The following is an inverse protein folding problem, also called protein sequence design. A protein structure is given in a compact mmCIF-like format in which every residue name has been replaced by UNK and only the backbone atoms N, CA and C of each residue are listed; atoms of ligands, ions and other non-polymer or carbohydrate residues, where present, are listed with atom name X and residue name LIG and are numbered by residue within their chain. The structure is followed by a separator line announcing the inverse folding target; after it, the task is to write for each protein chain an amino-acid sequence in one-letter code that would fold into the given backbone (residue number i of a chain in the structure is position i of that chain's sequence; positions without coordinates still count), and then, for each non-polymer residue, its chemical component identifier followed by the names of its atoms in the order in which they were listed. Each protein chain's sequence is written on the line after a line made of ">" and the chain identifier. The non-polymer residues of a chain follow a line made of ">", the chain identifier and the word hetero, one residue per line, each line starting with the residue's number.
data_IF_124868371994
#
_entry.id   IF_124868371994
#
_cell.length_a   1.000
_cell.length_b   1.000
_cell.length_c   1.000
_cell.angle_alpha   90.00
_cell.angle_beta   90.00
_cell.angle_gamma   90.00
#
_symmetry.space_group_name_H-M   'P 1'
#
loop_
_entity.id
_entity.type
_entity.pdbx_description
1 polymer ?
#
# COMPACT_ATOMS: atom_id res chain seq x y z
N UNK A 1 3.26 35.64 -25.56
CA UNK A 1 4.50 34.90 -25.05
C UNK A 1 3.83 33.08 -25.06
N UNK A 2 4.39 32.28 -25.14
CA UNK A 2 4.12 30.97 -25.21
C UNK A 2 3.33 30.59 -23.71
N UNK A 3 2.07 29.70 -23.50
CA UNK A 3 1.49 29.41 -22.03
C UNK A 3 2.79 28.44 -21.66
N UNK A 4 2.62 29.19 -20.20
CA UNK A 4 3.54 28.27 -19.16
C UNK A 4 2.45 26.76 -19.16
N UNK A 5 3.34 25.50 -19.05
CA UNK A 5 2.95 24.27 -19.46
C UNK A 5 2.87 23.41 -17.94
N UNK A 6 1.54 23.11 -17.53
CA UNK A 6 1.49 22.12 -16.24
C UNK A 6 1.03 20.80 -16.48
N UNK A 7 1.73 20.14 -15.62
CA UNK A 7 0.89 18.72 -15.49
C UNK A 7 0.31 18.15 -14.34
N UNK A 8 -1.04 18.10 -15.13
CA UNK A 8 -1.66 17.78 -13.96
C UNK A 8 -1.62 16.32 -13.60
N UNK A 9 -1.97 15.43 -12.98
CA UNK A 9 -2.32 14.24 -11.57
C UNK A 9 -4.07 14.14 -12.22
N UNK A 10 -4.36 13.44 -13.21
CA UNK A 10 -5.48 13.41 -14.05
C UNK A 10 -6.53 12.27 -13.65
N UNK A 11 -7.32 11.94 -12.60
CA UNK A 11 -8.49 10.33 -12.47
C UNK A 11 -9.51 10.46 -13.32
N UNK A 12 -9.90 11.62 -14.03
CA UNK A 12 -10.97 11.55 -14.75
C UNK A 12 -12.42 12.26 -13.82
N UNK A 13 -12.24 11.94 -12.69
CA UNK A 13 -13.29 12.62 -11.72
C UNK A 13 -13.87 13.79 -12.19
N UNK A 14 -14.80 14.18 -11.07
CA UNK A 14 -15.13 15.26 -11.37
C UNK A 14 -14.02 16.51 -10.66
N UNK A 15 -13.59 16.22 -9.65
CA UNK A 15 -12.76 17.45 -8.82
C UNK A 15 -11.49 17.25 -9.92
N UNK A 16 -10.50 16.43 -10.53
CA UNK A 16 -9.23 17.05 -11.65
C UNK A 16 -10.05 17.28 -12.94
N UNK A 17 -11.26 17.17 -13.10
CA UNK A 17 -11.78 17.87 -14.42
C UNK A 17 -12.45 18.71 -14.46
N UNK A 18 -12.72 19.70 -13.28
CA UNK A 18 -12.83 20.78 -12.96
C UNK A 18 -11.70 21.68 -12.74
N UNK A 19 -10.43 20.61 -11.79
CA UNK A 19 -9.02 21.95 -12.12
C UNK A 19 -8.70 22.13 -13.19
N UNK A 20 -8.72 20.71 -14.46
CA UNK A 20 -8.30 20.93 -15.39
C UNK A 20 -8.77 21.98 -16.03
N UNK A 21 -10.24 22.04 -16.26
CA UNK A 21 -10.55 23.55 -16.91
C UNK A 21 -10.33 25.09 -16.22
N UNK A 22 -9.77 24.76 -14.98
CA UNK A 22 -9.71 26.26 -14.24
C UNK A 22 -8.23 26.41 -14.83
N UNK A 23 -7.32 25.44 -14.64
CA UNK A 23 -5.88 25.66 -15.06
C UNK A 23 -5.60 26.32 -16.47
N UNK A 24 -6.58 25.90 -17.14
CA UNK A 24 -6.50 25.93 -18.72
C UNK A 24 -6.82 27.69 -18.95
N UNK A 25 -8.39 28.03 -17.81
CA UNK A 25 -9.03 29.44 -17.77
C UNK A 25 -8.21 30.06 -17.13
N UNK A 26 -6.88 29.53 -16.39
CA UNK A 26 -6.37 30.29 -15.72
C UNK A 26 -4.59 30.70 -16.73
N UNK A 27 -4.85 30.10 -18.20
CA UNK A 27 -3.91 30.44 -19.11
C UNK A 27 -3.03 29.71 -19.15
N UNK A 28 -2.56 28.77 -18.06
CA UNK A 28 -1.92 27.33 -18.78
C UNK A 28 -2.18 26.48 -20.00
N UNK A 29 -1.33 26.18 -20.61
CA UNK A 29 -0.79 24.97 -21.13
C UNK A 29 -1.33 23.58 -20.68
N UNK A 30 -2.42 23.00 -20.04
CA UNK A 30 -2.14 21.76 -19.47
C UNK A 30 -2.17 20.34 -19.84
N UNK A 31 -1.47 20.05 -19.72
CA UNK A 31 -1.27 18.30 -19.72
C UNK A 31 -1.90 17.56 -19.09
N UNK A 32 -2.71 16.74 -19.30
CA UNK A 32 -3.36 15.46 -18.26
C UNK A 32 -2.62 14.19 -18.46
N UNK A 33 -1.78 13.74 -17.32
CA UNK A 33 -1.64 12.14 -16.97
C UNK A 33 -2.40 11.61 -16.13
N UNK A 34 -2.82 10.49 -16.91
CA UNK A 34 -3.56 9.61 -15.85
C UNK A 34 -3.02 7.83 -15.48
N UNK A 35 -2.70 7.43 -14.35
CA UNK A 35 -1.98 6.26 -14.06
C UNK A 35 -2.89 5.27 -14.37
N UNK A 36 -2.80 4.29 -15.18
CA UNK A 36 -2.93 2.61 -14.74
C UNK A 36 -1.97 2.10 -13.18
N UNK A 37 -2.86 1.79 -12.32
CA UNK A 37 -2.69 1.03 -11.26
C UNK A 37 -2.92 -0.06 -11.11
N UNK A 38 -4.44 -0.53 -11.90
CA UNK A 38 -4.67 -1.89 -11.86
C UNK A 38 -6.33 -1.35 -11.66
N UNK A 39 -6.74 -0.21 -11.52
CA UNK A 39 -8.19 0.15 -11.35
C UNK A 39 -8.75 -0.29 -12.61
N UNK A 40 -10.50 -0.81 -12.15
CA UNK A 40 -11.14 -0.84 -13.31
C UNK A 40 -11.50 0.73 -13.94
N UNK A 41 -10.89 0.85 -15.03
CA UNK A 41 -11.17 2.62 -15.53
C UNK A 41 -11.07 2.65 -17.11
N UNK A 42 -11.73 3.21 -17.47
CA UNK A 42 -12.36 3.30 -18.94
C UNK A 42 -11.15 4.35 -19.55
N UNK A 43 -9.68 3.99 -19.58
CA UNK A 43 -8.95 5.43 -20.22
C UNK A 43 -9.16 5.89 -21.04
N UNK A 44 -9.34 4.89 -22.64
CA UNK A 44 -10.04 5.93 -23.53
C UNK A 44 -11.27 6.94 -23.03
N UNK A 45 -11.95 6.75 -22.62
CA UNK A 45 -12.95 7.56 -22.35
C UNK A 45 -12.19 8.93 -21.28
N UNK A 46 -11.69 8.43 -20.19
CA UNK A 46 -10.82 9.69 -19.69
C UNK A 46 -10.10 10.54 -20.86
N UNK A 47 -9.12 9.80 -21.52
CA UNK A 47 -8.63 10.70 -22.67
C UNK A 47 -9.37 11.23 -23.16
N UNK A 48 -10.52 11.33 -23.73
CA UNK A 48 -11.33 12.01 -24.28
C UNK A 48 -11.95 12.86 -23.39
N UNK A 49 -12.24 12.73 -21.93
CA UNK A 49 -12.83 13.57 -21.43
C UNK A 49 -12.18 14.53 -20.97
N UNK A 50 -10.44 14.15 -21.05
CA UNK A 50 -9.72 15.25 -20.69
C UNK A 50 -9.33 16.30 -21.98
N UNK A 51 -9.24 15.82 -23.31
CA UNK A 51 -8.98 16.72 -24.27
C UNK A 51 -10.40 17.47 -24.43
N UNK A 52 -11.37 17.28 -24.44
CA UNK A 52 -12.68 17.75 -24.73
C UNK A 52 -12.91 18.95 -22.73
N UNK A 53 -12.27 18.88 -22.37
CA UNK A 53 -11.78 19.77 -20.82
C UNK A 53 -10.99 20.58 -21.25
N UNK A 54 -10.10 20.53 -22.28
CA UNK A 54 -9.31 21.60 -22.93
C UNK A 54 -7.38 21.07 -22.61
N UNK A 55 -7.39 19.69 -22.13
CA UNK A 55 -6.02 19.38 -22.08
C UNK A 55 -5.72 19.33 -23.42
N UNK A 56 -4.36 19.79 -23.64
CA UNK A 56 -3.37 20.44 -24.61
C UNK A 56 -2.49 18.95 -25.04
N UNK A 57 -2.52 17.80 -24.38
CA UNK A 57 -1.73 16.64 -24.22
C UNK A 57 -2.53 15.79 -23.06
N UNK A 58 -2.46 14.56 -23.63
CA UNK A 58 -2.97 13.06 -22.49
C UNK A 58 -2.08 12.03 -22.45
N UNK A 59 -1.05 12.00 -21.47
CA UNK A 59 -0.52 10.75 -20.69
C UNK A 59 -1.26 9.77 -20.33
N UNK A 60 -1.37 8.38 -20.70
CA UNK A 60 -1.95 7.48 -19.93
C UNK A 60 -0.43 6.77 -19.63
N UNK A 61 -0.54 6.31 -18.76
CA UNK A 61 1.00 5.19 -18.00
C UNK A 61 0.26 3.79 -17.31
N UNK A 62 0.69 2.43 -17.95
CA UNK A 62 0.57 1.66 -17.37
C UNK A 62 1.88 1.09 -16.34
N UNK A 63 1.28 1.25 -14.52
CA UNK A 63 2.64 1.30 -14.09
C UNK A 63 2.10 0.23 -12.91
N UNK A 64 1.49 -0.39 -13.51
CA UNK A 64 1.07 -2.08 -12.63
C UNK A 64 1.88 -2.81 -11.92
N UNK A 65 2.88 -2.93 -12.99
CA UNK A 65 4.50 -3.66 -12.82
C UNK A 65 5.39 -3.29 -11.99
N UNK A 66 5.84 -1.94 -12.38
CA UNK A 66 6.08 -1.10 -11.39
C UNK A 66 5.83 -0.84 -10.11
N UNK A 67 4.51 -1.00 -9.96
CA UNK A 67 3.81 -0.89 -8.65
C UNK A 67 4.18 -2.19 -7.87
N UNK A 68 4.00 -3.52 -8.73
CA UNK A 68 4.65 -4.62 -8.04
C UNK A 68 6.34 -4.75 -7.74
N UNK A 69 6.50 -4.39 -8.52
CA UNK A 69 7.64 -4.87 -8.20
C UNK A 69 9.28 -3.70 -7.66
N UNK A 70 8.44 -2.49 -7.70
CA UNK A 70 9.09 -1.59 -7.00
C UNK A 70 8.57 -0.69 -5.56
N UNK A 71 7.35 -1.04 -5.55
CA UNK A 71 6.93 -0.34 -4.25
C UNK A 71 6.29 -1.75 -3.16
N UNK A 72 5.41 -2.43 -3.87
CA UNK A 72 4.96 -3.71 -3.26
C UNK A 72 5.58 -4.59 -2.24
N UNK A 73 6.27 -5.14 -3.43
CA UNK A 73 7.56 -6.11 -2.91
C UNK A 73 8.57 -5.52 -1.69
N UNK A 74 9.15 -4.18 -2.08
CA UNK A 74 10.21 -3.53 -0.55
C UNK A 74 9.37 -3.10 0.17
N UNK A 75 7.75 -3.35 0.51
CA UNK A 75 7.19 -3.49 1.65
C UNK A 75 7.08 -4.58 1.79
N UNK A 76 6.92 -5.58 1.51
CA UNK A 76 6.61 -6.59 1.96
C UNK A 76 8.11 -7.29 2.23
N UNK A 77 8.97 -7.06 1.84
CA UNK A 77 10.54 -7.52 2.79
C UNK A 77 10.59 -6.76 3.99
N UNK A 78 10.46 -5.54 3.97
CA UNK A 78 10.10 -5.08 5.55
C UNK A 78 9.08 -5.44 6.51
N UNK A 79 7.84 -6.32 6.02
CA UNK A 79 6.71 -6.75 6.77
C UNK A 79 6.57 -5.09 7.57
N UNK A 80 5.94 -4.07 6.47
CA UNK A 80 5.71 -2.88 6.57
C UNK A 80 4.27 -2.63 6.89
N UNK A 81 4.05 -2.51 8.28
CA UNK A 81 2.10 -2.82 8.50
C UNK A 81 1.98 -1.29 9.06
N UNK A 82 1.18 -0.27 8.23
CA UNK A 82 0.70 1.00 9.32
C UNK A 82 0.04 0.64 10.86
N UNK A 83 0.43 1.08 11.92
CA UNK A 83 -0.38 1.03 12.80
C UNK A 83 -1.03 -0.86 13.28
N UNK A 84 0.20 -1.87 12.59
CA UNK A 84 -0.27 -2.97 12.94
C UNK A 84 -1.42 -3.41 12.00
N UNK A 85 -2.05 -2.76 11.10
CA UNK A 85 -3.23 -3.52 10.57
C UNK A 85 -3.23 -2.96 9.03
N UNK A 86 -2.78 -1.50 8.61
CA UNK A 86 -2.83 -1.22 7.23
C UNK A 86 -2.05 -1.39 6.40
N UNK A 87 -2.29 -1.84 5.43
CA UNK A 87 -0.74 -2.44 4.33
C UNK A 87 -0.51 -1.47 2.98
N UNK A 88 -0.89 -0.10 2.96
CA UNK A 88 -0.22 0.80 2.69
C UNK A 88 -0.49 1.24 1.55
N UNK A 89 -1.47 0.32 0.72
CA UNK A 89 -1.83 1.06 -0.97
C UNK A 89 -2.12 1.84 -1.36
N UNK A 90 -2.86 3.12 -0.94
CA UNK A 90 -2.74 4.60 -1.32
C UNK A 90 -1.53 4.87 -0.93
N UNK A 91 -0.98 4.73 -0.07
CA UNK A 91 0.48 5.30 0.32
C UNK A 91 1.24 5.05 -0.13
N UNK A 92 1.48 3.70 -1.19
CA UNK A 92 2.66 3.07 -2.26
C UNK A 92 2.08 4.01 -3.83
N UNK A 93 0.83 4.27 -3.72
CA UNK A 93 0.70 4.26 -5.19
C UNK A 93 0.83 6.10 -5.56
N UNK A 94 0.89 6.68 -4.46
CA UNK A 94 1.08 8.29 -4.80
C UNK A 94 2.04 8.37 -5.24
N UNK A 95 3.39 8.04 -4.12
CA UNK A 95 5.01 8.41 -4.65
C UNK A 95 4.91 7.84 -6.06
N UNK A 96 4.41 6.46 -6.25
CA UNK A 96 4.47 6.34 -7.88
C UNK A 96 3.62 7.06 -8.80
N UNK A 97 2.71 7.69 -8.95
CA UNK A 97 2.16 8.32 -9.47
C UNK A 97 2.84 10.20 -9.98
N UNK A 98 3.25 10.44 -8.55
CA UNK A 98 3.80 11.45 -8.64
C UNK A 98 5.67 11.28 -9.09
N UNK A 99 6.48 10.50 -8.89
CA UNK A 99 7.77 10.14 -9.64
C UNK A 99 7.40 10.04 -11.44
N UNK A 100 6.38 9.75 -11.82
CA UNK A 100 5.80 9.63 -13.19
C UNK A 100 5.18 11.02 -13.81
N UNK A 101 4.60 11.47 -13.06
CA UNK A 101 4.46 13.26 -13.24
C UNK A 101 5.32 13.91 -13.35
N UNK A 102 6.90 13.50 -12.72
CA UNK A 102 7.45 14.20 -12.68
C UNK A 102 8.65 14.15 -14.20
N UNK A 103 8.74 12.65 -14.12
CA UNK A 103 9.16 12.38 -15.29
C UNK A 103 8.80 13.03 -17.03
N UNK A 104 7.33 13.19 -16.44
CA UNK A 104 6.24 13.60 -17.90
C UNK A 104 6.81 15.03 -18.02
N UNK A 105 6.52 15.99 -16.96
CA UNK A 105 7.14 17.36 -16.74
C UNK A 105 8.46 17.73 -16.86
N UNK A 106 9.72 16.84 -16.79
CA UNK A 106 10.79 16.92 -17.77
C UNK A 106 10.96 16.79 -18.53
N UNK A 107 9.82 16.04 -19.47
CA UNK A 107 9.61 15.48 -20.74
C UNK A 107 9.33 16.64 -21.36
N UNK A 108 7.91 16.88 -21.44
CA UNK A 108 7.33 18.28 -21.69
C UNK A 108 8.02 19.69 -21.19
N UNK A 109 9.29 19.53 -21.01
CA UNK A 109 9.48 20.94 -20.02
C UNK A 109 8.83 21.85 -19.35
N UNK A 110 7.63 21.27 -18.43
CA UNK A 110 7.43 21.90 -17.93
C UNK A 110 7.27 22.64 -16.35
N UNK A 111 7.46 23.95 -15.94
CA UNK A 111 7.55 24.68 -14.50
C UNK A 111 6.65 23.78 -13.67
N UNK A 112 5.83 23.41 -13.97
CA UNK A 112 4.40 23.09 -12.94
C UNK A 112 3.81 22.33 -13.22
N UNK A 113 3.28 21.21 -12.11
CA UNK A 113 2.90 20.47 -11.35
C UNK A 113 1.79 20.44 -10.56
N UNK A 114 0.55 19.98 -10.78
CA UNK A 114 -1.37 19.97 -10.31
C UNK A 114 -1.22 18.80 -9.43
N UNK A 115 -2.22 18.54 -8.79
CA UNK A 115 -3.12 17.55 -7.89
C UNK A 115 -4.28 17.99 -7.33
N UNK A 116 -5.34 17.07 -7.61
CA UNK A 116 -6.17 17.42 -6.67
C UNK A 116 -6.68 17.30 -5.37
N UNK A 117 -5.41 16.74 -4.75
CA UNK A 117 -5.42 15.95 -3.49
C UNK A 117 -5.95 17.57 -1.73
N UNK A 118 -7.06 17.05 -1.49
CA UNK A 118 -7.51 18.31 -0.38
C UNK A 118 -6.74 18.22 0.83
N UNK A 119 -6.07 19.47 1.51
CA UNK A 119 -5.86 20.38 2.29
C UNK A 119 -5.82 19.15 3.43
N UNK A 120 -7.02 18.57 3.72
CA UNK A 120 -7.15 17.37 4.91
C UNK A 120 -6.37 16.05 4.64
N UNK A 121 -6.31 15.46 3.40
CA UNK A 121 -5.69 14.41 3.31
C UNK A 121 -4.07 14.01 3.38
N UNK A 122 -3.86 12.93 3.70
CA UNK A 122 -2.33 12.55 3.09
C UNK A 122 -1.62 12.83 2.13
N UNK A 123 -2.17 12.65 0.96
CA UNK A 123 -2.42 12.35 -0.56
C UNK A 123 -1.25 13.59 -1.13
N UNK A 124 -1.83 14.83 -0.45
CA UNK A 124 -1.41 16.20 -1.27
C UNK A 124 0.09 16.14 -0.81
N UNK A 125 0.43 15.74 0.74
CA UNK A 125 1.87 15.80 1.40
C UNK A 125 2.79 14.54 0.70
N UNK A 126 1.93 13.39 0.29
CA UNK A 126 2.62 12.00 -0.62
C UNK A 126 3.08 12.98 -2.34
N UNK A 127 2.18 13.68 -2.55
CA UNK A 127 2.03 14.38 -3.62
C UNK A 127 3.37 15.33 -3.93
N UNK A 128 3.15 15.89 -3.20
CA UNK A 128 4.23 17.34 -3.01
C UNK A 128 5.40 17.19 -2.51
N UNK A 129 5.83 16.30 -1.29
CA UNK A 129 7.04 15.69 -0.92
C UNK A 129 8.00 14.67 -1.83
N UNK A 130 7.58 13.85 -2.72
CA UNK A 130 7.86 13.56 -3.87
C UNK A 130 8.18 14.65 -5.09
N UNK A 131 7.24 15.50 -5.51
CA UNK A 131 7.79 16.55 -6.67
C UNK A 131 9.20 17.26 -6.10
N UNK A 132 8.97 17.39 -4.81
CA UNK A 132 10.03 18.39 -4.27
C UNK A 132 11.40 17.50 -4.12
N UNK A 133 11.59 16.14 -3.70
CA UNK A 133 12.68 14.88 -3.93
C UNK A 133 13.24 15.17 -4.94
N UNK A 134 12.53 14.46 -6.28
CA UNK A 134 12.79 13.94 -7.88
C UNK A 134 13.20 15.52 -8.28
N UNK A 135 12.39 16.64 -7.51
CA UNK A 135 12.93 17.60 -9.01
C UNK A 135 12.62 18.89 -7.88
N UNK A 136 13.91 19.23 -7.47
CA UNK A 136 14.03 20.65 -6.54
C UNK A 136 13.83 21.78 -7.80
N UNK A 137 13.08 22.43 -7.21
CA UNK A 137 12.56 23.73 -8.16
C UNK A 137 11.41 23.70 -8.73
N UNK A 138 10.50 22.36 -8.89
CA UNK A 138 9.47 22.13 -9.84
C UNK A 138 8.60 23.70 -8.36
N UNK A 139 7.75 23.94 -9.23
CA UNK A 139 6.13 24.91 -8.72
C UNK A 139 5.09 23.67 -8.82
N UNK A 140 4.42 24.15 -7.53
CA UNK A 140 3.14 23.36 -7.50
C UNK A 140 2.28 23.79 -6.94
N UNK A 141 1.21 23.73 -7.97
CA UNK A 141 -0.17 23.90 -8.21
C UNK A 141 -1.36 23.26 -7.70
N UNK A 142 -1.70 23.52 -6.46
CA UNK A 142 -2.27 22.60 -5.21
C UNK A 142 -4.17 23.75 -4.66
N UNK A 143 -5.09 23.28 -5.93
CA UNK A 143 -5.88 24.60 -5.80
C UNK A 143 -6.66 23.96 -4.75
N UNK A 144 -7.12 23.11 -4.09
CA UNK A 144 -7.63 22.84 -2.66
C UNK A 144 -7.08 23.98 -1.37
N UNK A 145 -5.46 24.52 -2.10
CA UNK A 145 -5.03 25.43 -1.26
C UNK A 145 -4.52 26.45 -1.73
N UNK A 146 -5.40 27.05 -3.00
CA UNK A 146 -5.27 27.96 -3.31
C UNK A 146 -6.38 29.01 -3.06
N UNK A 147 -6.27 30.58 -2.79
CA UNK A 147 -7.77 30.93 -2.22
C UNK A 147 -8.66 31.54 -3.65
N UNK A 148 -7.76 31.85 -4.81
CA UNK A 148 -8.96 31.71 -5.77
C UNK A 148 -9.78 30.52 -5.87
N UNK A 149 -9.21 29.37 -5.97
CA UNK A 149 -9.98 28.48 -5.93
C UNK A 149 -11.28 27.89 -4.94
N UNK A 150 -10.97 28.02 -3.69
CA UNK A 150 -11.52 27.85 -2.75
C UNK A 150 -12.90 29.29 -2.83
N UNK A 151 -12.37 30.01 -2.90
CA UNK A 151 -13.60 31.38 -2.93
C UNK A 151 -14.18 31.08 -3.95
N UNK A 152 -14.16 30.00 -5.03
CA UNK A 152 -14.86 29.86 -6.14
C UNK A 152 -15.37 28.46 -6.26
N UNK A 153 -14.84 27.30 -5.11
CA UNK A 153 -15.54 26.43 -5.01
C UNK A 153 -15.49 25.83 -3.80
N UNK A 154 -16.65 25.99 -2.90
CA UNK A 154 -16.81 25.35 -1.42
C UNK A 154 -16.98 23.76 -1.19
N UNK A 155 -17.21 23.00 -2.07
CA UNK A 155 -18.01 21.99 -2.44
C UNK A 155 -18.01 21.20 -3.07
N UNK A 156 -18.74 20.25 -3.38
CA UNK A 156 -18.89 18.94 -4.63
C UNK A 156 -20.40 19.70 -5.18
N UNK A 157 -20.99 20.98 -4.60
CA UNK A 157 -22.13 21.61 -5.33
C UNK A 157 -21.94 22.20 -6.46
N UNK A 158 -20.89 22.77 -6.00
CA UNK A 158 -20.15 23.80 -6.57
C UNK A 158 -19.45 23.58 -8.14
N UNK A 159 -19.12 22.70 -7.32
CA UNK A 159 -17.83 21.86 -9.02
C UNK A 159 -18.77 21.15 -10.25
N UNK A 160 -20.11 20.48 -9.45
CA UNK A 160 -21.21 19.94 -10.24
C UNK A 160 -21.49 21.28 -11.16
N UNK A 161 -22.52 22.62 -10.33
CA UNK A 161 -22.69 23.46 -11.00
C UNK A 161 -21.32 23.90 -12.46
N UNK A 162 -20.41 24.29 -11.90
CA UNK A 162 -19.40 24.26 -12.31
C UNK A 162 -18.71 23.85 -14.00
N UNK A 163 -19.16 22.49 -13.68
CA UNK A 163 -19.09 21.36 -14.42
C UNK A 163 -20.08 21.20 -16.04
N UNK A 164 -21.32 21.61 -15.62
CA UNK A 164 -22.55 22.05 -15.90
C UNK A 164 -22.25 23.12 -16.89
N UNK A 165 -22.11 24.15 -16.22
CA UNK A 165 -21.88 25.87 -17.49
C UNK A 165 -20.82 25.27 -18.40
N UNK A 166 -19.61 24.48 -18.05
CA UNK A 166 -18.61 24.14 -18.88
C UNK A 166 -18.77 22.91 -19.94
N UNK A 167 -20.17 22.53 -19.61
CA UNK A 167 -20.20 21.02 -20.81
C UNK A 167 -19.16 19.91 -20.01
N UNK A 168 -18.45 19.65 -18.86
CA UNK A 168 -17.87 19.05 -18.58
C UNK A 168 -18.38 17.81 -18.17
N UNK A 169 -17.79 16.78 -19.16
CA UNK A 169 -18.93 15.59 -19.05
C UNK A 169 -18.61 14.54 -17.62
N UNK A 170 -19.88 14.56 -16.55
CA UNK A 170 -19.89 13.69 -15.18
C UNK A 170 -20.57 12.95 -15.42
N UNK A 171 -20.25 11.84 -15.23
CA UNK A 171 -20.66 10.56 -14.94
C UNK A 171 -21.24 10.80 -13.82
N UNK A 172 -23.07 9.96 -14.21
CA UNK A 172 -23.83 9.97 -13.06
C UNK A 172 -23.18 8.58 -12.63
N UNK A 173 -22.70 8.81 -11.43
CA UNK A 173 -22.65 8.05 -10.49
C UNK A 173 -23.28 7.50 -9.46
N UNK A 174 -24.46 6.19 -9.20
CA UNK A 174 -25.33 5.54 -8.93
C UNK A 174 -24.29 6.62 -6.82
N UNK A 175 -25.33 7.30 -5.96
CA UNK A 175 -24.77 8.12 -4.97
C UNK A 175 -24.53 6.69 -3.79
N UNK A 176 -23.00 6.93 -4.23
CA UNK A 176 -22.22 5.90 -3.02
C UNK A 176 -22.14 6.77 -2.00
N UNK A 177 -22.58 6.52 -0.60
CA UNK A 177 -22.33 7.68 0.32
C UNK A 177 -20.69 7.22 0.88
N UNK A 178 -20.43 7.23 0.36
CA UNK A 178 -18.78 7.07 1.03
C UNK A 178 -17.71 6.93 -0.64
N UNK A 179 -16.73 7.20 0.01
CA UNK A 179 -15.20 7.81 -0.98
C UNK A 179 -14.55 6.09 -1.50
N UNK A 180 -14.18 5.88 -2.98
CA UNK A 180 -13.42 4.94 -2.86
C UNK A 180 -11.92 4.91 -3.67
N UNK A 181 -10.72 4.29 -3.66
CA UNK A 181 -9.38 4.25 -4.18
C UNK A 181 -8.95 3.15 -4.34
N UNK A 182 -9.41 2.76 -5.16
CA UNK A 182 -9.29 1.50 -5.68
C UNK A 182 -7.60 1.43 -7.02
N UNK A 183 -6.59 0.88 -6.53
CA UNK A 183 -5.78 0.37 -7.38
C UNK A 183 -5.16 -1.35 -7.38
N UNK A 184 -3.94 -1.82 -7.94
CA UNK A 184 -4.04 -3.19 -7.76
C UNK A 184 -3.76 -3.88 -6.20
N UNK A 185 -2.91 -2.98 -5.51
CA UNK A 185 -2.91 -3.53 -4.09
C UNK A 185 -3.93 -3.70 -2.99
N UNK A 186 -4.71 -2.63 -3.33
CA UNK A 186 -5.97 -2.80 -2.41
C UNK A 186 -7.35 -2.19 -3.03
N UNK A 187 -8.25 -2.14 -2.60
CA UNK A 187 -9.24 -0.73 -2.65
C UNK A 187 -9.78 -0.09 -1.08
N UNK A 188 -9.28 1.39 -1.02
CA UNK A 188 -9.60 1.93 -0.27
C UNK A 188 -11.04 2.42 -0.27
N UNK A 189 -11.87 2.08 1.11
CA UNK A 189 -13.07 3.13 0.77
C UNK A 189 -13.33 4.25 2.73
N UNK A 190 -13.61 5.20 2.06
CA UNK A 190 -13.92 6.61 3.55
C UNK A 190 -14.59 7.31 3.26
N UNK A 191 -14.76 8.50 4.17
CA UNK A 191 -15.93 9.46 4.14
C UNK A 191 -17.24 8.97 4.04
N UNK A 192 -18.10 9.70 4.28
CA UNK A 192 -19.82 9.96 4.38
C UNK A 192 -19.95 9.28 5.38
N UNK A 193 -21.29 7.67 5.17
CA UNK A 193 -21.50 7.09 6.27
C UNK A 193 -20.53 6.67 6.96
N UNK A 194 -19.43 6.15 6.61
CA UNK A 194 -17.83 5.54 7.17
C UNK A 194 -17.44 6.20 8.11
N UNK A 195 -18.00 8.13 8.14
CA UNK A 195 -17.32 9.03 9.37
C UNK A 195 -17.88 8.25 10.61
N UNK A 196 -18.71 7.80 10.33
CA UNK A 196 -19.46 7.30 12.29
C UNK A 196 -19.00 6.14 12.20
N UNK A 197 -17.80 6.00 13.16
CA UNK A 197 -17.12 4.74 13.42
C UNK A 197 -18.05 3.50 13.94
N UNK A 198 -19.54 3.75 14.28
CA UNK A 198 -20.24 2.67 14.81
C UNK A 198 -20.80 1.89 13.74
N UNK A 199 -21.24 2.74 12.37
CA UNK A 199 -21.29 2.22 11.07
C UNK A 199 -20.60 0.65 10.93
N UNK A 200 -21.86 0.02 10.60
CA UNK A 200 -21.30 -1.50 9.99
C UNK A 200 -21.00 -1.05 8.61
N UNK A 201 -19.76 -1.72 8.00
CA UNK A 201 -19.91 -1.64 6.20
C UNK A 201 -20.90 -3.06 5.85
N UNK A 202 -21.75 -2.36 4.64
CA UNK A 202 -22.44 -2.90 4.40
C UNK A 202 -21.70 -4.07 3.00
N UNK A 203 -22.31 -5.53 3.15
CA UNK A 203 -21.48 -6.24 1.94
C UNK A 203 -21.65 -6.05 0.68
N UNK A 204 -22.36 -4.73 -0.08
CA UNK A 204 -22.55 -4.75 -0.96
C UNK A 204 -21.43 -3.21 -1.49
N UNK A 205 -20.52 -3.35 -0.62
CA UNK A 205 -19.60 -1.87 -0.49
C UNK A 205 -18.53 -2.33 -1.26
N UNK A 206 -17.82 -4.08 -0.71
CA UNK A 206 -16.78 -4.84 -0.96
C UNK A 206 -16.71 -5.17 -2.26
N UNK A 207 -15.86 -4.73 -3.50
CA UNK A 207 -15.65 -4.97 -4.60
C UNK A 207 -14.61 -5.91 -5.28
N UNK A 208 -13.37 -6.40 -3.60
CA UNK A 208 -11.91 -7.45 -4.65
C UNK A 208 -12.29 -8.77 -3.67
N UNK A 209 -13.44 -8.41 -2.59
CA UNK A 209 -14.11 -9.96 -1.56
C UNK A 209 -15.01 -9.98 -1.96
N UNK A 210 -15.61 -11.36 -1.61
CA UNK A 210 -16.65 -11.96 -1.11
C UNK A 210 -16.88 -11.77 0.24
N UNK A 211 -18.13 -12.07 0.85
CA UNK A 211 -18.59 -12.21 2.23
C UNK A 211 -17.47 -13.44 2.57
N UNK A 212 -17.02 -13.17 3.67
CA UNK A 212 -16.44 -14.54 4.67
C UNK A 212 -17.86 -16.18 4.52
N UNK A 213 -18.89 -15.53 4.58
CA UNK A 213 -20.17 -16.48 4.83
C UNK A 213 -20.63 -16.98 3.42
N UNK A 214 -20.53 -16.45 2.42
CA UNK A 214 -20.58 -16.61 0.68
C UNK A 214 -19.06 -16.79 -0.12
N UNK A 215 -18.39 -17.48 0.76
CA UNK A 215 -17.09 -17.63 0.37
C UNK A 215 -17.12 -19.33 0.68
N UNK A 216 -16.59 -19.85 -0.59
CA UNK A 216 -16.66 -21.42 -0.98
C UNK A 216 -16.65 -22.43 0.47
N UNK A 217 -16.88 -23.34 0.32
CA UNK A 217 -17.11 -24.18 1.21
C UNK A 217 -15.96 -25.25 1.57
N UNK A 218 -15.02 -25.39 0.33
CA UNK A 218 -14.19 -26.01 0.29
C UNK A 218 -12.74 -24.57 0.09
N UNK A 219 -11.60 -25.53 1.12
CA UNK A 219 -10.27 -24.54 0.63
C UNK A 219 -9.46 -24.92 0.03
N UNK A 220 -8.60 -23.67 -0.91
CA UNK A 220 -7.93 -23.13 -1.57
C UNK A 220 -6.72 -23.11 -0.82
N UNK A 221 -5.50 -24.39 -1.37
CA UNK A 221 -4.39 -24.58 -0.98
C UNK A 221 -3.23 -24.01 -2.39
N UNK A 222 -2.66 -22.90 -1.54
CA UNK A 222 -1.28 -22.94 -2.18
C UNK A 222 -0.22 -22.74 -2.19
N UNK A 223 0.67 -22.86 -2.67
CA UNK A 223 2.41 -22.68 -2.46
C UNK A 223 2.50 -21.35 -2.81
N UNK A 224 3.90 -21.08 -2.24
CA UNK A 224 4.23 -19.85 -2.63
C UNK A 224 5.86 -19.61 -2.56
N UNK A 225 6.64 -19.27 -3.43
CA UNK A 225 7.98 -19.16 -3.15
C UNK A 225 8.66 -18.04 -3.24
N UNK A 226 10.13 -18.29 -2.52
CA UNK A 226 10.29 -17.06 -2.37
C UNK A 226 11.58 -16.95 -2.12
N UNK A 227 11.98 -15.90 -3.21
CA UNK A 227 13.83 -15.62 -3.52
C UNK A 227 14.21 -14.38 -2.87
N UNK A 228 14.73 -14.48 -1.75
CA UNK A 228 15.72 -13.13 -0.89
C UNK A 228 14.60 -12.26 -0.72
N UNK A 229 13.06 -13.08 0.03
CA UNK A 229 11.77 -12.09 0.46
C UNK A 229 11.39 -11.74 -0.74
N UNK A 230 11.35 -11.96 -1.86
CA UNK A 230 10.50 -11.40 -3.41
C UNK A 230 9.67 -13.04 -3.43
N UNK A 231 8.53 -12.74 -3.64
CA UNK A 231 7.98 -13.43 -4.14
C UNK A 231 7.81 -14.11 -5.75
N UNK A 232 8.53 -15.13 -6.09
CA UNK A 232 8.81 -16.13 -7.35
C UNK A 232 7.73 -16.95 -8.35
N UNK A 233 7.16 -17.34 -7.37
CA UNK A 233 6.25 -18.19 -8.12
C UNK A 233 4.69 -18.45 -7.17
N UNK A 234 3.52 -18.94 -7.67
CA UNK A 234 2.24 -19.33 -7.16
C UNK A 234 2.08 -20.34 -7.88
N UNK A 235 1.47 -20.81 -6.91
CA UNK A 235 1.08 -22.41 -7.51
C UNK A 235 -0.33 -22.66 -6.32
N UNK A 236 -1.24 -23.00 -7.27
CA UNK A 236 -2.64 -23.64 -6.70
C UNK A 236 -2.64 -24.81 -6.54
N UNK A 237 -2.55 -26.06 -5.72
CA UNK A 237 -2.28 -27.20 -5.45
C UNK A 237 -3.43 -27.74 -5.75
N UNK A 238 -4.96 -27.21 -5.78
CA UNK A 238 -6.02 -28.02 -6.56
C UNK A 238 -5.61 -27.69 -8.18
N UNK A 239 -5.69 -26.53 -8.73
CA UNK A 239 -6.39 -26.59 -9.96
C UNK A 239 -4.44 -26.99 -10.57
N UNK A 240 -3.35 -26.82 -10.30
CA UNK A 240 -2.24 -26.77 -10.97
C UNK A 240 -1.82 -25.38 -11.26
N UNK A 241 -2.95 -24.29 -11.58
CA UNK A 241 -2.28 -23.30 -11.72
C UNK A 241 -1.27 -22.79 -11.60
N UNK A 242 -0.06 -22.30 -12.05
CA UNK A 242 1.27 -20.96 -11.45
C UNK A 242 0.92 -20.19 -12.08
N UNK A 243 1.98 -19.34 -11.95
CA UNK A 243 1.88 -17.92 -11.64
C UNK A 243 3.73 -17.45 -11.54
N UNK A 244 4.02 -16.88 -12.36
CA UNK A 244 5.60 -16.63 -12.20
C UNK A 244 6.06 -15.39 -12.39
N UNK A 245 5.22 -14.60 -13.21
CA UNK A 245 5.13 -13.36 -13.37
C UNK A 245 4.71 -12.09 -12.11
N UNK A 246 5.75 -11.68 -11.95
CA UNK A 246 5.04 -10.38 -10.62
C UNK A 246 3.70 -10.06 -10.51
N UNK A 247 3.13 -9.01 -11.77
CA UNK A 247 1.61 -9.06 -11.92
C UNK A 247 0.99 -10.14 -12.13
N UNK A 248 1.62 -11.20 -12.65
CA UNK A 248 0.45 -12.09 -12.88
C UNK A 248 0.31 -13.00 -11.80
N UNK A 249 1.53 -13.02 -10.91
CA UNK A 249 1.01 -13.43 -9.66
C UNK A 249 0.27 -12.52 -8.59
N UNK A 250 0.81 -11.45 -8.33
CA UNK A 250 -0.18 -10.84 -7.59
C UNK A 250 -1.65 -10.28 -7.92
N UNK A 251 -1.75 -10.48 -9.11
CA UNK A 251 -3.21 -10.07 -9.95
C UNK A 251 -4.18 -11.56 -9.02
N UNK A 252 -3.22 -12.57 -9.74
CA UNK A 252 -3.86 -14.26 -9.18
C UNK A 252 -4.54 -14.37 -7.60
N UNK A 253 -3.37 -13.94 -6.64
CA UNK A 253 -3.53 -14.03 -5.38
C UNK A 253 -4.71 -12.80 -5.11
N UNK A 254 -4.66 -11.90 -5.80
CA UNK A 254 -5.98 -11.12 -5.44
C UNK A 254 -7.36 -11.91 -5.98
N UNK A 255 -7.43 -12.37 -6.77
CA UNK A 255 -8.49 -13.20 -7.62
C UNK A 255 -8.98 -14.91 -6.06
N UNK A 256 -7.59 -15.26 -6.64
CA UNK A 256 -8.18 -16.54 -5.39
C UNK A 256 -8.40 -16.35 -3.76
N UNK A 257 -8.11 -14.86 -3.02
CA UNK A 257 -8.30 -14.35 -1.90
C UNK A 257 -9.52 -13.44 -1.75
N UNK A 258 -9.37 -12.76 -2.91
CA UNK A 258 -10.83 -12.75 -2.59
C UNK A 258 -11.68 -13.24 -3.12
N UNK A 259 -12.01 -14.34 -3.85
CA UNK A 259 -12.58 -15.93 -3.64
C UNK A 259 -13.43 -16.38 -2.23
N UNK A 260 -11.79 -16.09 -1.51
CA UNK A 260 -12.02 -16.98 -0.30
C UNK A 260 -12.97 -16.25 0.81
N UNK A 261 -12.87 -14.50 0.31
CA UNK A 261 -13.06 -13.97 1.06
C UNK A 261 -12.33 -13.22 2.59
N UNK A 262 -10.53 -13.29 2.19
CA UNK A 262 -9.40 -12.89 2.61
C UNK A 262 -9.23 -11.08 2.35
N UNK A 263 -8.63 -10.34 3.46
CA UNK A 263 -8.05 -9.10 2.86
C UNK A 263 -8.90 -7.99 3.68
N UNK A 264 -9.99 -7.80 4.43
CA UNK A 264 -10.75 -7.02 4.52
C UNK A 264 -10.14 -6.84 6.24
N UNK A 265 -10.21 -5.36 6.47
CA UNK A 265 -9.65 -4.37 7.11
C UNK A 265 -10.70 -3.44 7.61
N UNK A 266 -10.98 -3.01 8.88
CA UNK A 266 -11.88 -1.92 9.02
C UNK A 266 -11.25 -1.32 10.44
N UNK A 267 -10.38 0.10 10.42
CA UNK A 267 -9.66 0.19 11.04
C UNK A 267 -9.74 2.13 11.31
N UNK A 268 -9.43 2.18 12.91
CA UNK A 268 -9.52 4.07 12.61
C UNK A 268 -7.52 4.02 12.73
N UNK A 269 -7.42 5.23 11.71
CA UNK A 269 -5.81 5.25 12.23
C UNK A 269 -5.66 6.85 12.13
N UNK A 270 -4.37 7.12 12.37
CA UNK A 270 -3.51 8.37 12.62
C UNK A 270 -2.92 8.75 11.30
N UNK A 271 -3.37 9.90 10.55
CA UNK A 271 -2.99 11.20 9.83
C UNK A 271 -2.15 11.62 9.92
N UNK A 272 -0.93 11.62 9.26
CA UNK A 272 -0.26 12.57 9.38
C UNK A 272 -0.52 13.97 9.70
N UNK A 273 -1.07 14.56 9.08
CA UNK A 273 -1.95 15.91 9.30
C UNK A 273 -2.48 16.09 10.98
N UNK A 274 -2.41 14.60 11.24
CA UNK A 274 -3.04 15.03 13.18
C UNK A 274 -3.83 14.80 13.73
N UNK A 275 -4.76 14.44 12.42
CA UNK A 275 -6.65 13.60 12.73
C UNK A 275 -6.46 12.02 12.43
N UNK A 276 -7.67 11.47 13.52
CA UNK A 276 -8.21 10.16 13.20
C UNK A 276 -9.13 10.21 11.92
N UNK A 277 -8.91 8.96 11.43
CA UNK A 277 -9.69 8.67 9.90
C UNK A 277 -9.90 7.46 10.05
N UNK A 278 -11.03 6.73 9.69
CA UNK A 278 -12.01 5.34 9.39
C UNK A 278 -11.69 5.26 7.66
N UNK A 279 -10.72 4.07 8.23
CA UNK A 279 -10.34 3.40 6.39
C UNK A 279 -11.02 1.87 6.85
N UNK A 280 -11.62 1.50 5.23
CA UNK A 280 -12.16 0.20 5.23
C UNK A 280 -11.25 -0.15 3.97
N UNK A 281 -10.93 -1.46 3.89
CA UNK A 281 -9.80 -1.58 3.14
C UNK A 281 -10.18 -3.12 3.06
N UNK A 282 -9.53 -3.41 1.04
CA UNK A 282 -9.42 -4.52 1.21
C UNK A 282 -8.37 -5.12 0.22
N UNK A 283 -7.34 -6.04 0.71
CA UNK A 283 -5.48 -6.35 0.45
C UNK A 283 -5.86 -7.51 0.15
N UNK A 284 -6.40 -8.32 -0.82
CA UNK A 284 -5.85 -10.27 -0.76
C UNK A 284 -4.77 -10.34 -0.94
N UNK A 285 -4.35 -10.20 -2.09
CA UNK A 285 -2.75 -10.41 -2.24
C UNK A 285 -1.75 -10.15 -1.22
N UNK A 286 -2.05 -8.60 -0.59
CA UNK A 286 -1.16 -8.22 0.57
C UNK A 286 -1.37 -8.59 1.52
N UNK A 287 -2.46 -9.40 2.06
CA UNK A 287 -2.57 -10.16 3.18
C UNK A 287 -2.09 -11.36 3.22
N UNK A 288 -2.36 -12.55 1.91
CA UNK A 288 -1.77 -13.33 1.84
C UNK A 288 -0.31 -13.79 1.22
N UNK A 289 0.95 -12.83 0.83
CA UNK A 289 1.86 -12.09 1.03
C UNK A 289 3.00 -12.03 2.49
N UNK A 290 1.84 -11.39 2.86
CA UNK A 290 2.67 -10.78 4.25
C UNK A 290 2.51 -11.96 5.53
N UNK A 291 1.31 -12.95 5.68
CA UNK A 291 1.63 -14.26 5.94
C UNK A 291 2.41 -14.94 5.60
N UNK A 292 2.53 -15.43 4.31
CA UNK A 292 3.61 -16.51 4.23
C UNK A 292 4.93 -16.01 4.16
N UNK A 293 5.18 -14.45 3.67
CA UNK A 293 6.83 -13.57 3.96
C UNK A 293 7.43 -14.07 5.50
N UNK A 294 6.55 -13.21 6.53
CA UNK A 294 6.61 -13.43 7.81
C UNK A 294 7.08 -14.68 8.26
N UNK A 295 5.97 -15.92 7.86
CA UNK A 295 6.61 -17.27 8.26
C UNK A 295 7.79 -17.66 7.87
N UNK A 296 8.19 -17.63 6.55
CA UNK A 296 9.91 -18.12 5.95
C UNK A 296 10.49 -17.38 6.76
N UNK A 297 10.29 -16.17 6.84
CA UNK A 297 11.36 -15.60 8.10
C UNK A 297 11.44 -16.08 9.12
N UNK A 298 10.60 -16.21 9.82
CA UNK A 298 10.76 -17.73 10.97
C UNK A 298 11.39 -18.79 11.13
N UNK A 299 11.72 -19.13 9.86
CA UNK A 299 12.10 -20.23 9.30
C UNK A 299 13.89 -20.25 9.03
N UNK A 300 14.02 -19.10 8.26
CA UNK A 300 15.36 -18.68 7.61
C UNK A 300 15.97 -17.36 7.87
N UNK A 301 15.83 -17.05 8.96
CA UNK A 301 16.21 -15.58 9.63
C UNK A 301 16.58 -15.93 10.94
N UNK A 302 17.80 -15.09 11.22
CA UNK A 302 18.77 -15.11 12.73
C UNK A 302 17.76 -14.78 13.72
N UNK A 303 17.47 -14.73 14.73
CA UNK A 303 16.63 -14.68 15.79
C UNK A 303 17.12 -13.03 16.14
N UNK A 304 18.27 -12.53 16.22
CA UNK A 304 18.79 -11.01 16.76
C UNK A 304 18.36 -9.92 15.40
N UNK A 305 18.67 -10.66 14.24
CA UNK A 305 18.71 -9.98 12.85
C UNK A 305 16.66 -9.70 12.77
N UNK A 306 16.02 -11.00 12.76
CA UNK A 306 14.72 -10.54 12.68
C UNK A 306 14.29 -9.89 13.62
N UNK A 307 14.53 -9.29 14.91
CA UNK A 307 14.01 -8.58 16.16
C UNK A 307 15.00 -7.23 15.79
N UNK A 308 16.19 -7.04 15.17
CA UNK A 308 16.56 -5.72 15.01
C UNK A 308 15.82 -5.12 13.72
N UNK A 309 15.49 -6.25 12.72
CA UNK A 309 14.88 -5.47 11.23
C UNK A 309 12.88 -5.38 11.95
N UNK A 310 12.45 -6.02 12.93
CA UNK A 310 11.48 -5.71 13.43
C UNK A 310 11.52 -4.29 14.31
N UNK A 311 12.19 -3.91 14.51
CA UNK A 311 12.53 -2.21 15.18
C UNK A 311 12.23 -1.53 14.36
N UNK A 312 12.79 -2.06 13.26
CA UNK A 312 12.74 -0.69 12.24
C UNK A 312 11.40 -0.72 11.38
N UNK A 313 10.75 -1.97 11.31
CA UNK A 313 9.17 -1.86 10.50
C UNK A 313 8.24 -1.01 11.12
N UNK A 314 8.21 -0.09 12.16
CA UNK A 314 7.22 0.54 12.37
C UNK A 314 7.64 1.94 11.80
N UNK A 315 8.95 1.97 11.63
CA UNK A 315 9.59 3.32 11.30
C UNK A 315 9.43 3.53 9.61
N UNK A 316 9.79 2.48 8.87
CA UNK A 316 9.53 1.75 7.25
C UNK A 316 8.34 2.41 7.36
N UNK A 317 7.21 1.92 7.95
CA UNK A 317 5.46 1.79 7.50
C UNK A 317 5.35 3.01 8.14
N UNK A 318 6.12 4.10 8.75
CA UNK A 318 5.51 5.32 9.02
C UNK A 318 6.01 6.34 7.50
N UNK A 319 7.20 6.22 7.29
CA UNK A 319 8.05 6.67 6.39
C UNK A 319 7.01 6.89 4.89
N UNK A 320 6.31 5.03 4.54
CA UNK A 320 5.81 5.17 3.40
C UNK A 320 4.66 5.62 3.25
N UNK A 321 3.53 5.64 4.77
CA UNK A 321 2.42 6.26 4.79
C UNK A 321 2.50 7.85 5.10
N UNK A 322 3.65 8.61 5.10
CA UNK A 322 3.79 10.45 5.36
C UNK A 322 4.11 10.44 3.99
N UNK A 323 4.74 9.68 2.97
CA UNK A 323 4.98 9.83 1.34
C UNK A 323 6.40 10.50 1.30
N UNK A 324 7.75 10.09 2.69
CA UNK A 324 8.88 9.40 2.30
C UNK A 324 9.49 8.33 1.51
N UNK A 325 8.76 8.17 0.46
CA UNK A 325 9.40 7.27 -0.11
C UNK A 325 10.57 7.21 -0.92
N UNK A 326 10.98 8.31 -1.10
CA UNK A 326 12.04 8.97 -2.41
C UNK A 326 13.38 9.67 -0.98
N UNK A 327 13.10 9.90 0.71
CA UNK A 327 13.73 10.23 1.20
C UNK A 327 15.27 9.44 1.53
N UNK A 328 16.57 10.13 1.85
CA UNK A 328 17.35 9.85 2.39
C UNK A 328 17.42 8.32 3.43
N UNK A 329 16.62 8.74 4.18
CA UNK A 329 16.07 7.33 5.51
C UNK A 329 15.74 6.53 5.31
N UNK A 330 14.67 6.46 3.98
CA UNK A 330 14.34 5.49 3.30
C UNK A 330 15.36 4.72 2.30
N UNK A 331 16.08 5.43 2.36
CA UNK A 331 17.62 4.78 1.35
C UNK A 331 18.22 4.22 1.98
N UNK A 332 18.62 4.48 3.19
CA UNK A 332 18.90 3.60 4.10
C UNK A 332 18.31 2.22 4.70
N UNK A 333 17.16 2.57 5.32
CA UNK A 333 15.71 1.46 5.64
C UNK A 333 16.01 0.51 4.23
N UNK A 334 15.70 0.90 3.34
CA UNK A 334 16.08 -0.50 2.14
C UNK A 334 17.01 -1.02 2.22
N UNK A 335 18.00 -0.42 2.19
CA UNK A 335 19.68 -1.59 1.74
C UNK A 335 19.43 -1.96 2.96
N UNK A 336 19.08 -1.62 4.50
CA UNK A 336 19.21 -2.82 5.86
C UNK A 336 18.31 -3.58 5.70
N UNK A 337 16.76 -3.26 4.77
CA UNK A 337 16.06 -4.60 4.92
C UNK A 337 16.35 -5.78 4.21
N UNK A 338 16.92 -4.77 2.73
CA UNK A 338 17.42 -5.64 2.12
C UNK A 338 18.39 -6.61 2.30
N UNK A 339 19.39 -6.27 3.03
CA UNK A 339 20.46 -7.15 3.52
C UNK A 339 19.94 -8.22 4.61
N UNK A 340 18.86 -8.21 5.54
CA UNK A 340 18.13 -9.07 5.93
C UNK A 340 17.58 -10.19 5.15
N UNK A 341 17.14 -9.88 4.40
CA UNK A 341 16.72 -10.75 3.25
C UNK A 341 17.11 -11.50 2.23
N UNK A 342 18.85 -11.72 2.68
CA UNK A 342 19.77 -12.56 2.03
C UNK A 342 19.30 -14.29 1.51
N UNK A 343 18.96 -14.58 3.06
CA UNK A 343 18.39 -16.12 3.51
C UNK A 343 17.12 -16.04 3.14
N UNK A 344 16.22 -15.01 3.29
CA UNK A 344 14.66 -15.42 3.12
C UNK A 344 14.12 -16.07 1.82
N UNK A 345 14.43 -17.19 1.64
CA UNK A 345 14.53 -17.96 0.30
C UNK A 345 13.79 -19.62 0.75
N UNK A 346 12.86 -19.93 0.03
CA UNK A 346 12.10 -20.95 0.58
C UNK A 346 10.70 -21.20 -0.24
N UNK A 347 9.82 -21.75 0.21
CA UNK A 347 8.28 -22.06 -0.25
C UNK A 347 7.66 -22.06 1.10
N UNK A 348 6.54 -21.64 1.07
CA UNK A 348 5.38 -21.59 1.99
C UNK A 348 4.04 -21.94 1.69
N UNK A 349 3.52 -23.08 2.10
CA UNK A 349 2.07 -23.93 1.60
C UNK A 349 1.05 -23.10 2.79
N UNK A 350 -0.10 -22.10 2.08
CA UNK A 350 -1.41 -22.14 2.66
C UNK A 350 -2.78 -22.60 2.30
N UNK A 351 -3.50 -22.31 3.19
CA UNK A 351 -4.61 -22.84 3.04
C UNK A 351 -5.80 -21.32 3.35
N UNK A 352 -6.48 -21.33 2.74
CA UNK A 352 -7.46 -19.87 1.92
C UNK A 352 -8.84 -20.61 2.19
N UNK A 353 -9.24 -20.08 4.03
CA UNK A 353 -10.84 -20.50 4.04
C UNK A 353 -11.57 -19.29 4.65
N UNK A 354 -12.62 -19.30 3.94
CA UNK A 354 -13.71 -17.97 4.33
C UNK A 354 -13.36 -16.98 5.57
N UNK A 355 -12.12 -16.45 4.19
CA UNK A 355 -11.35 -15.10 5.19
C UNK A 355 -10.02 -15.15 6.06
N UNK A 356 -10.37 -16.31 6.52
CA UNK A 356 -9.01 -16.50 7.18
C UNK A 356 -7.98 -17.52 6.07
N UNK A 357 -6.30 -17.27 6.72
CA UNK A 357 -5.29 -17.72 6.13
C UNK A 357 -4.64 -18.82 7.11
N UNK A 358 -4.50 -19.66 6.82
CA UNK A 358 -3.62 -21.00 7.60
C UNK A 358 -2.61 -21.39 6.79
N UNK A 359 -1.36 -20.99 7.26
CA UNK A 359 0.17 -21.98 7.06
C UNK A 359 -0.11 -23.07 7.34
N UNK A 360 0.54 -23.89 6.21
CA UNK A 360 0.19 -25.17 6.62
C UNK A 360 1.28 -26.53 6.55
N UNK A 361 2.16 -25.46 6.00
CA UNK A 361 3.81 -25.92 5.93
C UNK A 361 4.87 -24.82 5.62
N UNK A 362 6.12 -25.43 4.76
CA UNK A 362 7.07 -24.14 5.43
C UNK A 362 8.20 -25.13 4.65
N UNK A 363 9.24 -25.33 3.87
CA UNK A 363 10.52 -25.52 3.20
C UNK A 363 11.41 -24.14 2.73
N UNK A 364 12.62 -24.72 2.90
CA UNK A 364 13.55 -23.60 3.30
C UNK A 364 14.89 -24.54 3.03
N UNK A 365 15.97 -24.53 2.28
CA UNK A 365 17.59 -25.04 2.25
C UNK A 365 18.05 -24.06 3.19
N UNK A 366 18.15 -22.89 3.25
CA UNK A 366 18.61 -21.87 4.25
C UNK A 366 17.83 -22.01 5.48
N UNK A 367 16.80 -22.99 6.23
CA UNK A 367 16.09 -23.73 6.98
C UNK A 367 17.34 -23.47 8.27
N UNK A 368 16.92 -22.71 9.56
CA UNK A 368 18.05 -22.28 10.73
C UNK A 368 17.17 -23.59 11.80
N UNK A 369 15.74 -23.91 11.66
CA UNK A 369 15.82 -25.20 12.29
C UNK A 369 16.59 -26.70 12.41
N UNK A 370 16.77 -26.60 13.38
CA UNK A 370 17.31 -28.27 13.49
C UNK A 370 16.68 -29.32 14.35
N UNK A 371 15.91 -29.77 14.05
CA UNK A 371 15.27 -30.97 14.32
C UNK A 371 16.04 -31.71 15.91
N UNK A 372 17.23 -32.11 15.47
CA UNK A 372 18.29 -32.64 16.51
C UNK A 372 18.18 -31.75 18.12
N UNK A 373 18.28 -30.67 17.84
CA UNK A 373 18.34 -29.74 18.93
C UNK A 373 16.87 -29.22 19.53
N UNK A 374 15.33 -29.03 18.52
CA UNK A 374 14.67 -28.57 19.12
C UNK A 374 13.95 -30.00 19.41
N UNK A 375 14.08 -31.40 19.24
CA UNK A 375 13.10 -32.62 19.45
C UNK A 375 13.24 -32.61 21.27
N UNK A 376 12.21 -32.68 21.56
CA UNK A 376 11.84 -33.43 23.29
C UNK A 376 12.51 -34.63 23.18
N UNK A 377 12.48 -36.15 22.42
CA UNK A 377 12.32 -36.98 22.34
C UNK A 377 13.54 -37.87 21.99
N UNK A 378 14.73 -36.75 21.25
CA UNK A 378 15.83 -37.51 20.78
C UNK A 378 16.30 -36.62 21.36
N UNK A 379 17.73 -37.28 22.24
CA UNK A 379 18.75 -37.29 23.07
C UNK A 379 19.86 -36.71 21.68
N UNK A 380 20.74 -35.86 22.43
CA UNK A 380 21.70 -35.12 21.97
C UNK A 380 21.41 -33.69 20.95
N UNK A 381 22.36 -33.00 20.40
CA UNK A 381 22.94 -31.84 19.42
C UNK A 381 22.18 -30.45 20.95
N UNK A 382 22.17 -30.50 21.79
CA UNK A 382 22.14 -29.83 22.72
C UNK A 382 22.29 -30.16 24.72
N UNK A 383 23.34 -29.89 25.36
CA UNK A 383 23.47 -30.32 26.65
C UNK A 383 22.28 -29.30 27.63
N UNK A 384 21.61 -30.08 27.87
CA UNK A 384 20.68 -29.49 29.15
C UNK A 384 21.08 -29.11 30.08
N UNK A 385 22.13 -29.44 30.53
CA UNK A 385 23.34 -29.08 32.07
C UNK A 385 23.48 -27.54 31.49
N UNK A 386 23.85 -26.88 30.59
CA UNK A 386 24.26 -25.48 30.27
C UNK A 386 23.28 -24.52 30.42
N UNK A 387 21.55 -24.65 30.44
CA UNK A 387 20.84 -24.11 30.66
C UNK A 387 20.92 -23.98 32.47
N UNK A 388 20.91 -24.47 33.40
CA UNK A 388 21.28 -23.83 34.67
C UNK A 388 22.28 -22.65 34.89
N UNK A 389 23.59 -22.83 34.08
CA UNK A 389 24.39 -21.64 34.27
C UNK A 389 24.04 -20.31 33.87
N UNK A 390 23.43 -20.52 32.31
CA UNK A 390 22.46 -19.19 31.88
C UNK A 390 21.06 -18.62 32.38
N UNK A 391 20.84 -19.54 33.22
CA UNK A 391 19.57 -19.19 33.66
C UNK A 391 20.07 -18.86 35.52
N UNK A 392 20.89 -19.08 35.38
CA UNK A 392 21.49 -18.63 37.26
C UNK A 392 22.35 -16.48 36.88
N UNK A 393 22.58 -17.05 36.05
CA UNK A 393 23.46 -15.26 35.23
C UNK A 393 22.15 -14.19 35.14
N UNK A 394 21.41 -14.81 34.09
CA UNK A 394 19.54 -14.00 34.17
C UNK A 394 19.45 -13.62 35.38
N UNK A 395 18.91 -14.62 36.23
CA UNK A 395 18.80 -14.51 37.31
C UNK A 395 18.92 -13.43 38.57
N UNK A 396 20.61 -13.11 38.46
CA UNK A 396 21.00 -12.32 38.72
C UNK A 396 20.24 -10.27 39.08
N UNK A 397 20.15 -10.34 37.62
CA UNK A 397 19.14 -8.85 37.62
C UNK A 397 18.06 -8.57 38.43
N UNK A 398 16.93 -10.04 38.52
CA UNK A 398 15.66 -9.85 38.74
C UNK A 398 15.96 -10.15 40.54
N UNK A 399 16.70 -10.88 40.87
CA UNK A 399 17.03 -11.15 42.31
C UNK A 399 17.47 -10.41 42.55
N UNK A 400 18.33 -9.21 41.92
CA UNK A 400 18.34 -7.90 43.10
C UNK A 400 17.21 -6.71 42.89
N UNK A 401 16.65 -6.99 41.63
CA UNK A 401 15.75 -6.06 41.70
C UNK A 401 14.50 -6.32 42.58
N UNK A 402 14.40 -7.89 42.70
CA UNK A 402 13.33 -8.01 43.92
C UNK A 402 13.85 -7.71 45.60
N UNK A 403 14.94 -7.87 46.05
CA UNK A 403 15.66 -7.54 47.38
C UNK A 403 15.79 -6.10 47.51
N UNK A 404 15.57 -5.27 46.07
CA UNK A 404 15.64 -3.88 46.19
C UNK A 404 14.01 -3.66 46.69
N UNK A 405 13.21 -3.71 45.91
CA UNK A 405 11.65 -3.59 46.65
C UNK A 405 11.44 -4.47 48.03
N UNK A 406 12.45 -5.37 48.56
CA UNK A 406 11.70 -5.41 50.03
C UNK A 406 12.60 -5.00 51.06
N UNK A 407 13.50 -3.65 50.48
CA UNK A 407 14.40 -2.93 51.64
C UNK A 407 13.02 -1.83 51.38
N UNK A 408 12.30 -1.64 50.50
CA UNK A 408 11.45 -0.40 50.37
C UNK A 408 10.07 -0.79 51.54
N UNK A 409 10.17 -1.52 52.37
CA UNK A 409 9.01 -2.36 52.93
C UNK A 409 9.25 -2.51 54.60
#
# INVERSE_FOLDING_TARGET
>A
MPKEKVVLAYSGGLDTSVILKWLVEAGYEAIAFAADLGQKENFKAVREKALKTGASKVYIEDLKEELVTDFIFPVLKANAVYEGRYLLGTSLARPLVAKKQIEIAKKEKAKFVSHGATGKGNDQVRFELTYHTLYPGIQVIAPWKEDEFLKKFQGRQDLMKYAKINGIPVRATKDKPWSSDPNLMHISYEAGILEDPSYRPSEGMFEMTVSPRQAPNKETRVAIDFEKGIPTRVKNLETGVTKTKPLELFTYLNQIGGKNGVGRIDMVENRFVGIKSRGVYETPAGTILQIAHRDLEGLTMDREVMHLRDGFMPKFAELVYYGFWFSPEMEILRVMIDKTQEFVTGRVYLSLYKGNIQVIGRESKYSLYDQTQSSMDIAGGFDQRDSKGFIKINAIRLINSELRKRKRK
#
